data_IF_865981082607
#
_entry.id   IF_865981082607
#
_cell.length_a   1.000
_cell.length_b   1.000
_cell.length_c   1.000
_cell.angle_alpha   90.00
_cell.angle_beta   90.00
_cell.angle_gamma   90.00
#
_symmetry.space_group_name_H-M   'P 1'
#
loop_
_entity.id
_entity.type
_entity.pdbx_description
1 polymer ?
#
# COMPACT_ATOMS: atom_id res chain seq x y z
N UNK A 1 11.98 -0.27 -1.89
CA UNK A 1 11.82 1.29 -1.86
C UNK A 1 11.42 1.38 -3.06
N UNK A 2 10.70 2.43 -2.80
CA UNK A 2 9.40 2.96 -4.20
C UNK A 2 9.58 4.39 -3.96
N UNK A 3 10.11 5.21 -4.89
CA UNK A 3 9.64 6.42 -5.02
C UNK A 3 8.50 6.90 -5.93
N UNK A 4 7.50 7.98 -5.35
CA UNK A 4 6.37 7.83 -6.22
C UNK A 4 6.15 9.73 -6.07
N UNK A 5 5.36 10.60 -6.71
CA UNK A 5 5.32 11.74 -7.12
C UNK A 5 3.99 11.35 -5.71
N UNK A 6 4.46 13.13 -5.10
CA UNK A 6 3.57 13.41 -4.25
C UNK A 6 1.73 13.20 -4.28
N UNK A 7 0.74 12.70 -3.40
CA UNK A 7 -0.55 12.46 -3.77
C UNK A 7 -0.54 11.06 -4.65
N UNK A 8 0.86 10.52 -4.63
CA UNK A 8 0.40 8.47 -4.93
C UNK A 8 1.25 8.28 -4.21
N UNK A 9 0.45 6.88 -3.92
CA UNK A 9 1.20 5.82 -2.99
C UNK A 9 1.76 4.37 -3.23
N UNK A 10 2.89 3.78 -2.82
CA UNK A 10 3.29 2.80 -3.65
C UNK A 10 2.77 1.72 -2.39
N UNK A 11 2.63 0.67 -2.79
CA UNK A 11 1.87 -0.54 -1.81
C UNK A 11 2.94 -2.04 -1.99
N UNK A 12 3.37 -2.96 -1.86
CA UNK A 12 3.69 -4.06 -2.01
C UNK A 12 4.00 -5.06 -1.00
N UNK A 13 5.09 -6.11 -1.03
CA UNK A 13 4.66 -7.20 0.15
C UNK A 13 5.60 -6.91 1.20
N UNK A 14 5.12 -7.81 2.07
CA UNK A 14 5.07 -7.14 3.67
C UNK A 14 4.42 -5.92 4.61
N UNK A 15 5.85 -5.43 5.10
CA UNK A 15 4.99 -4.50 5.97
C UNK A 15 5.71 -2.89 5.76
N UNK A 16 5.47 -2.14 5.83
CA UNK A 16 5.84 -0.87 5.76
C UNK A 16 6.42 0.00 6.73
N UNK A 17 7.71 0.06 6.85
CA UNK A 17 8.83 0.58 8.06
C UNK A 17 9.10 1.94 8.23
N UNK A 18 8.88 2.32 6.96
CA UNK A 18 8.96 4.18 6.70
C UNK A 18 8.45 4.34 5.38
N UNK A 19 7.96 5.69 5.86
CA UNK A 19 7.75 6.54 4.30
C UNK A 19 8.09 7.96 5.02
N UNK A 20 8.65 8.75 3.81
CA UNK A 20 8.80 10.15 3.91
C UNK A 20 8.81 10.93 2.34
N UNK A 21 8.62 12.13 2.90
CA UNK A 21 8.25 12.83 1.67
C UNK A 21 9.38 14.39 1.97
N UNK A 22 10.02 14.22 0.44
CA UNK A 22 10.78 14.92 -0.03
C UNK A 22 10.66 16.19 -1.69
N UNK A 23 11.10 16.92 -1.80
CA UNK A 23 10.77 17.49 -2.81
C UNK A 23 9.80 17.07 -3.98
N UNK A 24 8.64 17.01 -4.08
CA UNK A 24 7.43 16.19 -4.68
C UNK A 24 7.39 15.05 -4.72
N UNK A 25 8.11 14.52 -4.04
CA UNK A 25 8.71 12.58 -4.21
C UNK A 25 8.14 12.68 -2.69
N UNK A 26 7.09 11.21 -2.49
CA UNK A 26 6.81 10.47 -1.67
C UNK A 26 7.50 9.16 -2.18
N UNK A 27 8.73 8.58 -0.65
CA UNK A 27 9.54 6.85 -0.83
C UNK A 27 8.63 6.41 0.15
N UNK A 28 8.27 5.09 -0.08
CA UNK A 28 8.06 4.38 0.82
C UNK A 28 8.77 3.36 0.61
N UNK A 29 9.27 2.91 2.09
CA UNK A 29 9.85 1.94 2.11
C UNK A 29 9.22 0.09 2.72
N UNK A 30 8.89 -0.77 1.76
CA UNK A 30 8.21 -1.72 2.73
C UNK A 30 9.09 -2.99 2.34
N UNK A 31 8.95 -4.23 3.86
CA UNK A 31 9.85 -4.56 4.26
C UNK A 31 8.93 -6.51 4.46
N UNK A 32 9.55 -7.19 3.27
CA UNK A 32 9.24 -8.68 3.39
C UNK A 32 10.36 -9.41 4.09
N UNK A 33 10.54 -10.23 4.89
CA UNK A 33 11.88 -10.68 5.22
C UNK A 33 11.45 -12.25 5.27
N UNK A 34 10.40 -12.90 4.89
CA UNK A 34 10.09 -14.15 4.02
C UNK A 34 10.62 -14.48 3.42
N UNK A 35 11.24 -16.03 2.60
CA UNK A 35 11.57 -16.45 1.31
C UNK A 35 10.55 -16.35 0.59
N UNK A 36 10.50 -16.02 -0.46
CA UNK A 36 8.98 -15.86 -1.66
C UNK A 36 9.94 -16.50 -3.09
N UNK A 37 8.38 -16.92 -3.93
CA UNK A 37 8.86 -17.37 -5.39
C UNK A 37 8.68 -15.91 -6.11
N UNK A 38 9.73 -15.41 -7.02
CA UNK A 38 9.58 -14.33 -7.44
C UNK A 38 8.22 -13.94 -8.36
N UNK A 39 7.79 -14.90 -8.75
CA UNK A 39 6.37 -14.12 -9.30
C UNK A 39 5.34 -14.10 -8.25
N UNK A 40 5.29 -13.95 -7.16
CA UNK A 40 5.00 -13.19 -6.07
C UNK A 40 4.81 -12.13 -5.79
N UNK A 41 5.89 -11.31 -6.29
CA UNK A 41 6.44 -10.00 -6.47
C UNK A 41 5.71 -9.27 -6.53
N UNK A 42 4.75 -8.18 -5.89
CA UNK A 42 3.96 -7.37 -6.14
C UNK A 42 4.35 -6.31 -6.21
N UNK A 43 3.75 -5.13 -6.79
CA UNK A 43 3.44 -3.38 -6.48
C UNK A 43 2.67 -2.73 -7.02
N UNK A 44 1.84 -2.26 -6.52
CA UNK A 44 0.84 -1.54 -6.60
C UNK A 44 1.05 0.32 -6.47
N UNK A 45 0.89 0.68 -7.74
CA UNK A 45 1.16 2.54 -7.65
C UNK A 45 0.05 3.16 -8.11
N UNK A 46 -0.39 4.05 -7.20
CA UNK A 46 -1.98 4.78 -7.68
C UNK A 46 -2.00 5.62 -6.39
N UNK A 47 -3.54 6.59 -6.69
CA UNK A 47 -4.42 7.09 -5.78
C UNK A 47 -5.47 6.46 -5.04
N UNK A 48 -4.99 5.61 -3.83
CA UNK A 48 -5.68 5.07 -2.90
C UNK A 48 -6.24 6.15 -1.52
N UNK A 49 -7.03 5.44 -1.62
CA UNK A 49 -7.97 5.93 -0.05
C UNK A 49 -7.38 4.60 1.01
N UNK A 50 -6.84 4.74 2.01
CA UNK A 50 -6.07 3.91 2.33
C UNK A 50 -6.94 3.54 4.25
N UNK A 51 -7.31 2.61 4.39
CA UNK A 51 -7.31 1.91 5.81
C UNK A 51 -6.71 0.92 6.35
N UNK A 52 -6.26 1.18 7.85
CA UNK A 52 -5.31 0.08 8.52
C UNK A 52 -6.02 -0.50 9.67
N UNK A 53 -5.93 -1.25 9.94
CA UNK A 53 -6.42 -2.39 11.16
C UNK A 53 -5.72 -3.14 11.41
N UNK A 54 -5.95 -3.72 12.76
CA UNK A 54 -4.83 -5.40 13.52
C UNK A 54 -6.00 -6.13 13.60
N UNK A 55 -5.89 -7.38 13.00
CA UNK A 55 -6.47 -8.55 13.39
C UNK A 55 -6.09 -8.93 15.19
N UNK A 56 -7.22 -10.07 15.99
CA UNK A 56 -7.16 -10.35 16.89
C UNK A 56 -5.46 -10.12 17.67
N UNK A 57 -5.01 -10.85 16.77
CA UNK A 57 -3.82 -11.66 17.41
C UNK A 57 -2.63 -10.67 16.92
N UNK A 58 -2.91 -8.71 16.10
CA UNK A 58 -2.32 -8.07 16.39
C UNK A 58 -1.50 -7.96 14.71
N UNK A 59 -1.61 -9.01 13.66
CA UNK A 59 -1.08 -8.29 12.15
C UNK A 59 -2.08 -7.61 11.67
N UNK A 60 -1.46 -6.95 11.04
CA UNK A 60 -1.41 -5.13 10.51
C UNK A 60 -2.04 -5.81 9.38
N UNK A 61 -3.37 -5.22 8.84
CA UNK A 61 -4.22 -4.47 7.66
C UNK A 61 -4.00 -3.90 7.38
N UNK A 62 -3.94 -3.99 5.81
CA UNK A 62 -3.93 -2.28 4.87
C UNK A 62 -4.82 -2.66 3.89
N UNK A 63 -5.83 -1.98 3.76
CA UNK A 63 -7.19 -2.08 2.85
C UNK A 63 -6.78 -0.99 2.14
N UNK A 64 -6.69 -0.43 1.05
CA UNK A 64 -6.61 0.24 -0.63
C UNK A 64 -7.30 0.52 -1.78
N UNK A 65 -8.30 0.95 -1.36
CA UNK A 65 -9.76 1.51 -2.34
C UNK A 65 -8.90 2.15 -3.69
N UNK A 66 -8.90 2.16 -4.67
CA UNK A 66 -8.60 3.51 -5.61
C UNK A 66 -9.78 4.62 -5.76
N UNK A 67 -9.37 5.70 -5.52
CA UNK A 67 -10.31 7.12 -5.67
C UNK A 67 -10.72 7.10 -6.84
N UNK A 68 -10.69 6.10 -7.81
CA UNK A 68 -11.14 6.36 -9.07
C UNK A 68 -12.68 4.72 -9.28
N UNK A 69 -12.74 4.55 -8.25
CA UNK A 69 -14.15 3.31 -8.16
C UNK A 69 -15.40 3.61 -8.73
N UNK A 70 -15.52 5.04 -8.88
CA UNK A 70 -16.85 5.28 -8.92
C UNK A 70 -17.94 4.79 -8.71
N UNK A 71 -19.14 4.00 -9.54
CA UNK A 71 -19.57 3.65 -8.59
C UNK A 71 -19.71 2.05 -7.93
N UNK A 72 -18.65 1.76 -8.44
CA UNK A 72 -18.10 0.60 -7.91
C UNK A 72 -17.44 0.93 -6.14
N UNK A 73 -17.18 2.05 -5.74
CA UNK A 73 -16.47 1.99 -4.57
C UNK A 73 -17.15 1.49 -2.98
N UNK A 74 -18.81 1.57 -3.13
CA UNK A 74 -19.92 0.74 -2.38
C UNK A 74 -19.25 -0.67 -2.40
N UNK A 75 -19.56 -1.24 -2.89
CA UNK A 75 -19.08 -2.62 -3.62
C UNK A 75 -18.07 -2.83 -3.19
N UNK A 76 -16.86 -2.35 -3.62
CA UNK A 76 -15.69 -2.92 -3.25
C UNK A 76 -15.42 -2.59 -1.63
N UNK A 77 -15.73 -2.04 -1.24
CA UNK A 77 -15.98 -1.86 0.58
C UNK A 77 -16.00 -3.19 1.53
N UNK A 78 -17.55 -3.54 0.61
CA UNK A 78 -18.99 -4.13 1.64
C UNK A 78 -17.95 -5.22 2.35
#
# INVERSE_FOLDING_TARGET
SVSVPDGTQAISNGVLVSQSSKLGWTRFNWRSDKPQATYLSTLAVGKFDITTDRTADGLPVLNAYSKDLGANAGAARA
#
